data_IF_079427984806
#
_entry.id   IF_079427984806
#
_cell.length_a   1.000
_cell.length_b   1.000
_cell.length_c   1.000
_cell.angle_alpha   90.00
_cell.angle_beta   90.00
_cell.angle_gamma   90.00
#
_symmetry.space_group_name_H-M   'P 1'
#
loop_
_entity.id
_entity.type
_entity.pdbx_description
1 polymer ?
#
# COMPACT_ATOMS: atom_id res chain seq x y z
N UNK A 1 20.22 -29.39 -46.18
CA UNK A 1 20.15 -30.57 -45.17
C UNK A 1 20.19 -29.68 -44.01
N UNK A 2 19.14 -28.98 -43.45
CA UNK A 2 19.67 -27.84 -42.46
C UNK A 2 19.20 -28.19 -41.33
N UNK A 3 20.09 -28.58 -40.40
CA UNK A 3 19.76 -29.21 -38.92
C UNK A 3 19.60 -28.37 -37.75
N UNK A 4 18.47 -27.51 -37.25
CA UNK A 4 18.40 -26.77 -36.18
C UNK A 4 18.47 -27.74 -34.83
N UNK A 5 19.32 -27.17 -33.91
CA UNK A 5 19.65 -27.14 -33.22
C UNK A 5 18.17 -26.59 -32.33
N UNK A 6 17.24 -27.44 -32.04
CA UNK A 6 16.25 -27.41 -30.75
C UNK A 6 16.86 -27.78 -29.59
N UNK A 7 16.96 -26.04 -28.90
CA UNK A 7 17.46 -26.81 -27.44
C UNK A 7 16.04 -26.97 -26.38
N UNK A 8 16.81 -28.26 -25.87
CA UNK A 8 16.30 -29.17 -24.92
C UNK A 8 15.83 -27.36 -24.02
N UNK A 9 14.91 -27.27 -23.92
CA UNK A 9 14.15 -26.19 -22.39
C UNK A 9 14.12 -27.38 -21.65
N UNK A 10 14.48 -27.94 -20.75
CA UNK A 10 14.33 -29.43 -19.37
C UNK A 10 13.11 -28.44 -18.65
N UNK A 11 12.26 -28.79 -19.21
CA UNK A 11 11.04 -28.67 -18.35
C UNK A 11 10.68 -30.02 -17.21
N UNK A 12 11.17 -29.48 -16.51
CA UNK A 12 11.50 -30.31 -14.67
C UNK A 12 9.44 -30.38 -14.62
N UNK A 13 9.01 -31.43 -14.79
CA UNK A 13 7.86 -31.69 -14.15
C UNK A 13 8.14 -32.17 -13.01
N UNK A 14 7.88 -31.20 -12.38
CA UNK A 14 7.86 -30.94 -10.89
C UNK A 14 6.07 -30.96 -10.64
N UNK A 15 5.85 -32.39 -10.36
CA UNK A 15 4.46 -32.78 -9.50
C UNK A 15 2.85 -31.91 -10.11
N UNK A 16 2.24 -32.97 -10.75
CA UNK A 16 0.76 -32.80 -10.75
C UNK A 16 0.45 -32.22 -9.56
N UNK A 17 -0.41 -30.74 -10.03
CA UNK A 17 -1.09 -30.74 -9.00
C UNK A 17 -2.85 -31.33 -9.19
N UNK A 18 -2.91 -32.34 -8.43
CA UNK A 18 -4.00 -32.93 -8.62
C UNK A 18 -5.11 -32.64 -7.25
N UNK A 19 -4.89 -31.72 -6.76
CA UNK A 19 -6.06 -31.58 -5.44
C UNK A 19 -6.38 -30.16 -5.57
N UNK A 20 -6.22 -29.51 -6.33
CA UNK A 20 -7.13 -27.90 -6.46
C UNK A 20 -8.25 -27.67 -7.78
N UNK A 21 -9.42 -27.48 -6.99
CA UNK A 21 -10.78 -27.97 -8.25
C UNK A 21 -10.78 -26.43 -8.19
N UNK A 22 -10.12 -25.67 -9.10
CA UNK A 22 -10.22 -23.99 -9.68
C UNK A 22 -9.79 -24.71 -11.03
N UNK A 23 -10.60 -24.02 -12.35
CA UNK A 23 -10.54 -23.88 -13.27
C UNK A 23 -9.63 -22.84 -13.28
N UNK A 24 -8.00 -23.68 -13.72
CA UNK A 24 -6.78 -22.23 -14.08
C UNK A 24 -6.70 -22.02 -15.31
N UNK A 25 -7.32 -20.72 -15.57
CA UNK A 25 -7.02 -20.46 -17.45
C UNK A 25 -5.65 -20.97 -17.54
N UNK A 26 -5.61 -21.42 -18.87
CA UNK A 26 -4.68 -22.31 -19.66
C UNK A 26 -3.59 -21.44 -19.40
N UNK A 27 -2.03 -21.75 -18.22
CA UNK A 27 -0.94 -21.20 -18.32
C UNK A 27 -0.40 -20.50 -16.84
N UNK A 28 -1.13 -20.35 -16.09
CA UNK A 28 -0.95 -19.90 -14.74
C UNK A 28 -0.85 -21.51 -13.45
N UNK A 29 0.63 -21.58 -13.25
CA UNK A 29 0.48 -22.61 -12.48
C UNK A 29 1.34 -21.90 -11.21
N UNK A 30 -0.12 -22.51 -9.98
CA UNK A 30 0.57 -22.16 -8.51
C UNK A 30 1.46 -23.07 -8.36
N UNK A 31 1.83 -22.71 -7.67
CA UNK A 31 3.08 -23.19 -6.56
C UNK A 31 3.25 -23.74 -4.98
N UNK A 32 3.82 -24.76 -4.33
CA UNK A 32 3.67 -24.86 -2.65
C UNK A 32 5.13 -24.19 -1.74
N UNK A 33 4.48 -23.74 -1.17
CA UNK A 33 6.09 -22.83 -0.29
C UNK A 33 7.31 -23.83 -0.53
N UNK A 34 7.30 -24.98 -0.62
CA UNK A 34 8.95 -25.86 -0.85
C UNK A 34 9.60 -25.28 -2.60
N UNK A 35 8.32 -24.68 -3.37
CA UNK A 35 8.67 -25.21 -4.72
C UNK A 35 9.13 -23.40 -4.90
N UNK A 36 8.79 -22.46 -3.92
CA UNK A 36 8.80 -20.56 -4.63
C UNK A 36 10.25 -20.77 -4.06
N UNK A 37 11.10 -19.70 -5.14
CA UNK A 37 12.32 -18.55 -4.67
C UNK A 37 12.30 -17.94 -3.36
N UNK A 38 13.07 -18.15 -2.48
CA UNK A 38 13.78 -17.70 -1.13
C UNK A 38 12.98 -16.40 -0.58
N UNK A 39 13.16 -15.69 -1.83
CA UNK A 39 12.26 -13.98 -2.28
C UNK A 39 11.33 -13.80 -1.69
N UNK A 40 10.27 -15.08 -2.25
CA UNK A 40 9.00 -15.19 -1.80
C UNK A 40 8.51 -16.00 -0.58
N UNK A 41 9.11 -16.94 0.26
CA UNK A 41 9.55 -17.25 1.40
C UNK A 41 9.29 -16.66 2.27
N UNK A 42 7.87 -15.81 2.55
CA UNK A 42 7.87 -14.89 3.75
C UNK A 42 7.26 -15.66 4.90
N UNK A 43 5.86 -15.78 4.80
CA UNK A 43 4.85 -16.92 6.00
C UNK A 43 5.20 -18.23 5.62
N UNK A 44 5.89 -19.11 6.81
CA UNK A 44 6.12 -21.00 6.35
C UNK A 44 4.46 -21.24 6.58
N UNK A 45 3.71 -20.71 7.46
CA UNK A 45 1.50 -21.40 7.33
C UNK A 45 1.88 -21.54 6.65
N UNK A 46 1.23 -20.91 4.73
CA UNK A 46 0.83 -20.34 4.30
C UNK A 46 1.61 -21.34 3.36
N UNK A 47 1.32 -22.66 3.35
CA UNK A 47 1.35 -24.07 2.33
C UNK A 47 1.42 -23.98 0.97
N UNK A 48 0.66 -23.29 0.39
CA UNK A 48 0.37 -23.46 -1.08
C UNK A 48 -0.15 -22.01 -2.05
N UNK A 49 -0.62 -22.32 -3.01
CA UNK A 49 -1.73 -21.22 -3.82
C UNK A 49 -0.90 -19.89 -4.29
N UNK A 50 0.92 -20.26 -4.12
CA UNK A 50 1.46 -19.60 -4.31
C UNK A 50 1.37 -19.14 -6.01
N UNK A 51 1.50 -18.26 -7.00
CA UNK A 51 1.87 -17.47 -7.93
C UNK A 51 3.44 -17.47 -7.56
N UNK A 52 4.50 -17.69 -9.02
CA UNK A 52 5.66 -17.16 -9.27
C UNK A 52 6.39 -17.47 -10.75
N UNK A 53 7.27 -16.72 -10.88
CA UNK A 53 7.94 -16.96 -12.60
C UNK A 53 7.16 -16.36 -13.57
N UNK A 54 5.95 -15.50 -13.08
CA UNK A 54 5.19 -14.93 -14.53
C UNK A 54 5.73 -14.02 -15.10
N UNK A 55 5.78 -13.60 -16.28
CA UNK A 55 5.40 -12.55 -16.76
C UNK A 55 4.80 -11.97 -16.54
N UNK A 56 4.74 -10.35 -17.10
CA UNK A 56 3.84 -9.22 -16.65
C UNK A 56 2.20 -9.73 -17.00
N UNK A 57 2.18 -9.76 -18.54
CA UNK A 57 0.60 -9.87 -18.43
C UNK A 57 -0.01 -11.64 -17.99
N UNK A 58 0.89 -11.83 -17.49
CA UNK A 58 0.42 -13.43 -16.73
C UNK A 58 -0.15 -12.70 -15.47
N UNK A 59 1.08 -12.31 -14.59
CA UNK A 59 0.46 -11.17 -13.59
C UNK A 59 -0.99 -10.45 -13.48
N UNK A 60 -0.88 -9.87 -14.51
CA UNK A 60 -2.31 -8.89 -14.72
C UNK A 60 -3.45 -10.39 -14.89
N UNK A 61 -3.46 -11.16 -15.16
CA UNK A 61 -4.64 -12.00 -15.28
C UNK A 61 -4.64 -12.89 -14.66
N UNK A 62 -3.45 -12.92 -13.61
CA UNK A 62 -3.69 -14.12 -12.46
C UNK A 62 -4.50 -12.88 -11.09
N UNK A 63 -5.08 -11.74 -11.41
CA UNK A 63 -6.34 -11.54 -10.80
C UNK A 63 -7.28 -11.64 -10.57
N UNK A 64 -7.90 -12.58 -11.31
CA UNK A 64 -8.95 -13.14 -11.47
C UNK A 64 -8.45 -15.07 -11.10
N UNK A 65 -7.41 -15.23 -10.24
CA UNK A 65 -7.27 -16.67 -10.05
C UNK A 65 -6.72 -16.64 -8.53
N UNK A 66 -7.66 -17.39 -7.54
CA UNK A 66 -7.55 -17.51 -6.06
C UNK A 66 -5.65 -18.10 -6.08
N UNK A 67 -5.45 -17.47 -5.35
CA UNK A 67 -4.19 -17.65 -4.53
C UNK A 67 -3.89 -17.12 -3.32
N UNK A 68 -2.80 -17.23 -2.79
CA UNK A 68 -2.27 -16.62 -1.43
C UNK A 68 -2.14 -14.81 -1.40
N UNK A 69 -2.62 -14.44 -2.56
CA UNK A 69 -2.43 -13.15 -2.88
C UNK A 69 -4.13 -12.48 -3.41
N UNK A 70 -4.80 -13.14 -3.34
CA UNK A 70 -6.19 -12.64 -4.08
C UNK A 70 -6.73 -11.74 -2.60
N UNK A 71 -6.64 -11.85 -1.49
CA UNK A 71 -7.07 -11.16 -0.17
C UNK A 71 -6.60 -9.94 -0.64
N UNK A 72 -5.12 -9.99 -0.51
CA UNK A 72 -4.37 -8.50 -0.79
C UNK A 72 -4.36 -8.00 -1.15
N UNK A 73 -4.78 -8.56 -2.63
CA UNK A 73 -5.11 -7.73 -4.19
C UNK A 73 -6.19 -6.91 -4.16
N UNK A 74 -7.38 -7.95 -3.70
CA UNK A 74 -9.13 -7.40 -3.91
C UNK A 74 -8.98 -6.16 -2.48
N UNK A 75 -8.63 -6.68 -1.46
CA UNK A 75 -8.56 -5.74 -0.06
C UNK A 75 -8.10 -4.30 -0.64
N UNK A 76 -7.15 -3.88 -1.21
CA UNK A 76 -6.89 -2.55 -2.04
C UNK A 76 -7.32 -2.11 -2.73
N UNK A 77 -7.98 -3.42 -3.73
CA UNK A 77 -8.90 -3.15 -5.12
C UNK A 77 -9.68 -2.21 -4.65
N UNK A 78 -11.04 -2.77 -3.85
CA UNK A 78 -12.00 -2.25 -3.70
C UNK A 78 -11.55 -1.53 -2.19
N UNK A 79 -10.94 -0.74 -1.99
CA UNK A 79 -10.27 0.23 -0.94
C UNK A 79 -9.88 1.54 -1.75
N UNK A 80 -9.32 1.18 -3.51
CA UNK A 80 -9.23 2.20 -4.25
C UNK A 80 -10.51 2.86 -4.46
N UNK A 81 -11.37 1.83 -4.85
CA UNK A 81 -12.98 2.35 -5.44
C UNK A 81 -13.10 3.08 -4.50
N UNK A 82 -13.23 2.55 -3.06
CA UNK A 82 -13.71 3.47 -2.09
C UNK A 82 -13.41 4.86 -2.02
N UNK A 83 -12.33 4.80 -1.99
CA UNK A 83 -11.62 5.80 -1.66
C UNK A 83 -11.85 7.30 -3.43
N UNK A 84 -11.99 6.35 -3.92
CA UNK A 84 -11.77 7.28 -5.75
C UNK A 84 -13.95 7.22 -5.26
N UNK A 85 -14.42 6.88 -4.99
CA UNK A 85 -16.51 7.03 -5.14
C UNK A 85 -16.56 8.33 -3.89
N UNK A 86 -15.49 7.78 -2.96
CA UNK A 86 -16.01 9.04 -1.71
C UNK A 86 -15.70 10.44 -2.05
N UNK A 87 -14.24 10.77 -3.11
CA UNK A 87 -13.79 11.50 -3.76
C UNK A 87 -14.49 12.28 -4.81
N UNK A 88 -15.06 11.77 -5.62
CA UNK A 88 -16.37 12.06 -5.91
C UNK A 88 -17.32 12.79 -5.27
N UNK A 89 -17.74 12.31 -4.40
CA UNK A 89 -19.04 11.98 -3.43
C UNK A 89 -18.61 13.64 -2.76
N UNK A 90 -17.72 13.74 -1.57
CA UNK A 90 -17.14 15.11 -1.23
C UNK A 90 -16.93 16.16 -1.92
N UNK A 91 -16.60 15.72 -3.66
CA UNK A 91 -16.17 16.71 -4.63
C UNK A 91 -17.52 17.62 -4.89
N UNK A 92 -18.86 16.92 -5.00
CA UNK A 92 -19.60 16.88 -5.85
C UNK A 92 -20.78 17.33 -4.92
N UNK A 93 -20.84 16.46 -3.91
CA UNK A 93 -22.16 16.46 -2.70
C UNK A 93 -21.54 17.62 -1.47
N UNK A 94 -20.75 17.03 -1.24
CA UNK A 94 -20.28 17.36 0.52
C UNK A 94 -19.93 18.49 0.89
N UNK A 95 -19.04 18.76 0.04
CA UNK A 95 -18.00 20.17 -0.37
C UNK A 95 -19.07 21.52 -0.16
N UNK A 96 -19.90 20.86 -1.52
CA UNK A 96 -20.60 22.19 -1.93
C UNK A 96 -21.90 22.39 -0.91
N UNK A 97 -22.60 21.14 -0.48
CA UNK A 97 -23.54 21.00 0.36
C UNK A 97 -23.41 21.68 1.67
N UNK A 98 -21.68 22.22 2.09
CA UNK A 98 -21.25 22.48 3.91
C UNK A 98 -20.66 23.92 2.99
N UNK A 99 -21.20 24.75 1.84
CA UNK A 99 -20.29 26.20 1.22
C UNK A 99 -19.28 26.49 1.37
N UNK A 100 -18.15 25.05 1.52
CA UNK A 100 -16.56 25.11 1.63
C UNK A 100 -16.06 25.84 0.86
N UNK A 101 -14.56 26.11 1.49
CA UNK A 101 -13.65 27.04 1.06
C UNK A 101 -13.09 25.93 0.04
N UNK A 102 -12.31 26.74 -0.99
CA UNK A 102 -11.34 26.58 -1.75
C UNK A 102 -10.33 25.56 -1.09
N UNK A 103 -9.59 25.44 -0.02
CA UNK A 103 -8.44 24.99 0.61
C UNK A 103 -9.04 23.94 1.07
N UNK A 104 -10.34 23.81 1.26
CA UNK A 104 -11.08 22.62 1.74
C UNK A 104 -11.34 21.47 0.35
N UNK A 105 -11.23 21.46 -0.36
CA UNK A 105 -11.44 21.40 -1.71
C UNK A 105 -9.92 20.78 -2.26
N UNK A 106 -8.88 22.02 -1.32
CA UNK A 106 -7.85 21.28 -2.11
C UNK A 106 -6.97 20.13 -1.51
N UNK A 107 -7.45 20.01 0.21
CA UNK A 107 -6.98 19.19 1.43
C UNK A 107 -7.69 18.09 1.17
N UNK A 108 -9.17 17.89 0.87
CA UNK A 108 -9.15 16.56 0.72
C UNK A 108 -9.26 15.91 -0.23
N UNK A 109 -9.29 16.70 -1.94
CA UNK A 109 -8.92 15.73 -2.85
C UNK A 109 -7.31 15.60 -2.59
N UNK A 110 -6.41 16.13 -2.13
CA UNK A 110 -5.01 15.62 -1.53
C UNK A 110 -4.93 14.54 -0.85
N UNK A 111 -5.70 14.64 0.20
CA UNK A 111 -5.81 13.52 1.43
C UNK A 111 -6.39 12.43 0.54
N UNK A 112 -7.19 12.34 -0.15
CA UNK A 112 -8.00 11.15 -1.41
C UNK A 112 -7.49 10.70 -2.11
N UNK A 113 -6.12 11.70 -3.07
CA UNK A 113 -5.49 11.19 -3.64
C UNK A 113 -4.31 10.39 -3.15
N UNK A 114 -3.69 10.95 -1.84
CA UNK A 114 -2.56 10.19 -0.88
C UNK A 114 -3.12 8.87 -0.91
N UNK A 115 -4.51 8.33 -0.30
CA UNK A 115 -4.69 7.00 -0.24
C UNK A 115 -5.28 6.37 -1.19
N UNK A 116 -5.53 7.24 -2.50
CA UNK A 116 -5.37 6.10 -3.64
C UNK A 116 -4.02 5.50 -4.35
N UNK A 117 -3.40 6.47 -4.23
CA UNK A 117 -2.14 6.21 -4.55
C UNK A 117 -1.44 5.29 -3.59
N UNK A 118 -1.67 5.32 -2.50
CA UNK A 118 -1.17 4.59 -1.36
C UNK A 118 -1.36 2.65 -2.02
N UNK A 119 -2.92 2.51 -1.95
CA UNK A 119 -3.78 1.51 -2.06
C UNK A 119 -3.27 0.66 -3.78
N UNK A 120 -2.88 2.04 -4.76
CA UNK A 120 -2.79 1.42 -6.24
C UNK A 120 -1.41 0.88 -6.10
N UNK A 121 -0.60 1.47 -4.93
CA UNK A 121 0.83 0.74 -5.06
C UNK A 121 1.16 -0.39 -4.17
N UNK A 122 -0.07 -0.69 -3.47
CA UNK A 122 -0.05 -1.77 -2.86
C UNK A 122 -0.36 -3.25 -3.60
N UNK A 123 -1.98 -2.89 -4.74
CA UNK A 123 -2.58 -3.64 -5.76
C UNK A 123 -1.37 -3.81 -6.65
N UNK A 124 -0.23 -2.96 -7.27
CA UNK A 124 0.91 -3.34 -7.86
C UNK A 124 1.71 -4.18 -7.25
N UNK A 125 2.39 -4.12 -5.84
CA UNK A 125 3.00 -5.16 -5.20
C UNK A 125 2.33 -6.47 -4.88
N UNK A 126 1.53 -6.47 -4.68
CA UNK A 126 0.82 -7.94 -4.67
C UNK A 126 0.48 -8.46 -5.81
N UNK A 127 0.45 -7.88 -6.94
CA UNK A 127 0.02 -8.59 -8.26
C UNK A 127 1.21 -8.76 -8.90
N UNK A 128 2.28 -8.01 -9.07
CA UNK A 128 3.58 -8.20 -9.71
C UNK A 128 4.61 -8.91 -8.81
N UNK A 129 4.60 -9.13 -7.72
CA UNK A 129 5.32 -9.77 -6.72
C UNK A 129 5.94 -11.05 -7.27
N UNK A 130 4.93 -12.22 -7.59
CA UNK A 130 5.27 -12.80 -8.38
C UNK A 130 6.09 -12.94 -9.60
N UNK A 131 6.52 -11.62 -10.27
CA UNK A 131 7.18 -11.90 -11.47
C UNK A 131 8.37 -12.59 -11.55
N UNK A 132 8.42 -13.26 -12.64
CA UNK A 132 9.89 -13.96 -13.09
C UNK A 132 11.02 -13.15 -12.76
N UNK A 133 11.03 -11.81 -13.14
CA UNK A 133 12.21 -10.78 -12.27
C UNK A 133 12.18 -10.33 -11.13
N UNK A 134 13.14 -10.77 -10.14
CA UNK A 134 13.21 -9.92 -8.37
C UNK A 134 13.44 -8.96 -8.52
N UNK A 135 13.96 -8.47 -9.51
CA UNK A 135 14.10 -6.47 -9.63
C UNK A 135 12.77 -6.17 -9.40
N UNK A 136 12.17 -6.75 -10.25
CA UNK A 136 10.13 -6.08 -10.91
C UNK A 136 9.88 -6.15 -9.66
N UNK A 137 9.54 -7.62 -8.88
CA UNK A 137 9.32 -7.79 -7.55
C UNK A 137 9.59 -6.77 -6.73
N UNK A 138 11.11 -6.21 -6.07
CA UNK A 138 11.44 -5.36 -5.36
C UNK A 138 11.60 -3.99 -5.47
N UNK A 139 10.93 -3.57 -6.83
CA UNK A 139 10.87 -2.15 -7.70
C UNK A 139 9.22 -1.95 -6.73
N UNK A 140 8.66 -2.80 -7.11
CA UNK A 140 7.07 -2.78 -6.62
C UNK A 140 6.99 -2.51 -5.03
N UNK A 141 7.82 -3.71 -4.54
CA UNK A 141 7.59 -4.08 -3.01
C UNK A 141 8.11 -2.14 -2.40
N UNK A 142 9.41 -1.71 -3.26
CA UNK A 142 9.77 -0.22 -2.98
C UNK A 142 8.50 0.82 -2.99
N UNK A 143 7.98 0.88 -4.12
CA UNK A 143 6.77 1.58 -4.49
C UNK A 143 5.09 1.34 -3.70
N UNK A 144 5.04 0.34 -3.03
CA UNK A 144 3.96 -0.12 -2.07
C UNK A 144 5.04 0.61 -0.52
N UNK A 145 5.90 0.44 -0.22
CA UNK A 145 6.37 1.48 1.17
C UNK A 145 6.26 2.85 0.85
N UNK A 146 6.78 3.37 -0.02
CA UNK A 146 6.71 4.70 -0.77
C UNK A 146 5.48 5.16 -0.78
N UNK A 147 4.27 4.01 -1.28
CA UNK A 147 2.46 4.45 -1.32
C UNK A 147 2.14 4.71 0.35
N UNK A 148 2.54 3.53 1.23
CA UNK A 148 2.28 4.24 2.96
C UNK A 148 2.53 5.47 3.18
N UNK A 149 3.88 5.85 3.31
CA UNK A 149 4.89 7.20 3.74
C UNK A 149 3.56 8.24 3.09
N UNK A 150 3.37 7.86 1.91
CA UNK A 150 2.28 9.22 1.05
C UNK A 150 0.91 9.15 1.55
N UNK A 151 0.40 7.96 2.00
CA UNK A 151 -0.72 8.03 2.87
C UNK A 151 -0.71 8.42 4.14
N UNK A 152 0.42 8.33 4.87
CA UNK A 152 0.20 8.78 6.16
C UNK A 152 0.28 10.44 6.10
N UNK A 153 1.44 10.86 4.84
CA UNK A 153 1.61 12.52 4.85
C UNK A 153 0.48 13.05 4.32
N UNK A 154 -0.17 12.18 3.39
CA UNK A 154 -1.72 12.76 3.18
C UNK A 154 -2.85 12.58 4.42
N UNK A 155 -2.57 12.01 5.53
CA UNK A 155 -3.40 11.76 7.02
C UNK A 155 -3.02 13.01 7.78
N UNK A 156 -1.68 12.78 7.41
CA UNK A 156 -1.47 13.99 8.25
C UNK A 156 -1.90 15.75 7.96
N UNK A 157 -1.25 15.62 6.77
CA UNK A 157 -1.53 17.50 5.92
C UNK A 157 -3.39 17.84 6.58
N UNK A 158 -3.93 16.75 6.04
CA UNK A 158 -5.44 16.88 6.40
C UNK A 158 -5.95 17.02 7.81
N UNK A 159 -5.66 15.96 8.84
CA UNK A 159 -5.99 16.13 9.86
C UNK A 159 -4.86 17.63 10.89
N UNK A 160 -3.76 17.71 10.66
CA UNK A 160 -3.26 18.88 10.96
C UNK A 160 -4.04 20.36 10.90
N UNK A 161 -4.09 19.95 9.37
CA UNK A 161 -4.92 21.29 8.94
C UNK A 161 -6.36 21.55 9.51
N UNK A 162 -7.01 20.75 9.77
CA UNK A 162 -8.19 20.74 10.24
C UNK A 162 -7.81 21.18 12.13
N UNK A 163 -7.18 20.34 12.83
CA UNK A 163 -7.08 20.23 13.73
C UNK A 163 -6.59 22.00 14.68
N UNK A 164 -5.28 22.61 13.77
CA UNK A 164 -4.87 23.81 13.89
C UNK A 164 -5.24 25.16 12.74
N UNK A 165 -6.81 24.76 12.38
CA UNK A 165 -7.13 25.45 11.47
C UNK A 165 -6.97 27.06 12.08
N UNK A 166 -7.78 27.28 13.24
CA UNK A 166 -7.12 28.52 14.13
C UNK A 166 -5.87 29.23 14.47
N UNK A 167 -4.93 28.27 14.35
CA UNK A 167 -3.59 28.44 14.81
C UNK A 167 -2.46 27.76 14.15
N UNK A 168 -1.79 29.03 13.26
CA UNK A 168 -1.40 28.78 12.28
C UNK A 168 0.28 28.37 12.30
N UNK A 169 0.60 29.34 13.26
CA UNK A 169 1.89 28.64 14.71
C UNK A 169 1.71 26.60 14.49
N UNK A 170 1.13 26.61 15.58
CA UNK A 170 1.06 25.00 15.48
C UNK A 170 0.97 24.31 14.61
N UNK A 171 0.04 24.79 13.25
CA UNK A 171 -0.08 23.79 11.90
C UNK A 171 1.07 23.71 11.30
N UNK A 172 1.70 24.88 11.33
CA UNK A 172 3.11 24.65 10.44
C UNK A 172 4.17 24.21 11.14
N UNK A 173 4.60 24.08 12.20
CA UNK A 173 5.47 23.32 12.78
C UNK A 173 4.87 21.98 12.81
N UNK A 174 3.80 20.96 13.02
CA UNK A 174 3.77 19.81 13.28
C UNK A 174 3.66 19.47 10.90
N UNK A 175 3.28 20.30 10.40
CA UNK A 175 3.42 20.35 9.23
C UNK A 175 4.74 20.03 8.88
N UNK A 176 5.92 21.12 9.18
CA UNK A 176 7.09 20.35 8.96
C UNK A 176 7.92 19.22 9.50
N UNK A 177 7.58 19.01 10.77
CA UNK A 177 8.15 18.31 11.26
C UNK A 177 7.78 16.72 11.14
N UNK A 178 5.98 16.73 10.19
CA UNK A 178 5.66 15.25 9.83
C UNK A 178 6.17 15.57 8.58
N UNK A 179 6.73 16.33 7.78
CA UNK A 179 7.35 16.28 6.18
C UNK A 179 8.67 15.90 6.27
N UNK A 180 9.57 16.81 7.80
CA UNK A 180 10.85 15.79 7.70
C UNK A 180 11.04 15.01 8.15
N UNK A 181 10.55 13.78 9.06
CA UNK A 181 9.68 12.99 8.80
C UNK A 181 9.48 11.46 7.95
N UNK A 182 8.50 12.28 7.05
CA UNK A 182 8.05 11.20 6.13
C UNK A 182 9.92 11.32 5.40
N UNK A 183 10.47 12.68 4.95
CA UNK A 183 11.61 12.91 4.15
C UNK A 183 12.47 11.67 4.44
N UNK A 184 12.89 11.44 6.16
CA UNK A 184 13.60 10.55 7.04
C UNK A 184 13.32 9.10 6.57
N UNK A 185 12.51 8.67 6.36
CA UNK A 185 11.50 7.29 5.51
C UNK A 185 12.34 7.40 4.41
N UNK A 186 11.85 8.21 3.53
CA UNK A 186 12.08 8.01 2.46
C UNK A 186 13.72 7.55 2.35
N UNK A 187 14.92 8.41 3.41
CA UNK A 187 16.08 8.45 2.68
C UNK A 187 16.50 6.98 3.31
N UNK A 188 15.86 6.64 4.51
CA UNK A 188 15.98 4.75 4.87
C UNK A 188 15.73 3.83 4.29
N UNK A 189 14.84 4.26 3.18
CA UNK A 189 14.03 3.26 1.79
C UNK A 189 15.16 3.20 1.00
N UNK A 190 16.48 4.18 1.22
CA UNK A 190 17.27 4.06 -0.53
C UNK A 190 18.46 3.29 0.19
N UNK A 191 18.31 2.74 1.74
CA UNK A 191 19.43 1.82 2.36
C UNK A 191 19.47 0.51 1.51
N UNK A 192 20.20 -0.49 1.29
CA UNK A 192 20.28 -1.47 0.30
C UNK A 192 19.38 -2.88 1.06
N UNK A 193 19.51 -2.77 2.21
CA UNK A 193 19.04 -3.33 3.38
C UNK A 193 17.48 -3.17 3.54
N UNK A 194 16.88 -1.88 3.24
CA UNK A 194 15.64 -1.68 3.72
C UNK A 194 15.11 -2.80 3.29
N UNK A 195 14.89 -2.97 2.11
CA UNK A 195 14.06 -4.13 1.66
C UNK A 195 14.19 -5.73 1.85
N UNK A 196 14.94 -6.11 2.51
CA UNK A 196 15.12 -7.59 2.93
C UNK A 196 14.49 -8.02 4.27
N UNK A 197 14.65 -9.29 4.41
CA UNK A 197 13.86 -9.60 5.49
C UNK A 197 14.52 -9.49 6.68
N UNK A 198 15.41 -9.05 6.91
CA UNK A 198 16.07 -8.48 8.23
C UNK A 198 15.82 -7.58 8.77
N UNK A 199 15.35 -6.65 8.07
CA UNK A 199 14.91 -5.23 8.42
C UNK A 199 13.38 -5.15 8.07
N UNK A 200 12.56 -6.38 8.42
CA UNK A 200 11.25 -6.07 8.56
C UNK A 200 10.54 -5.65 9.91
N UNK A 201 11.18 -5.96 10.64
CA UNK A 201 10.96 -5.57 11.89
C UNK A 201 11.38 -3.98 12.33
N UNK A 202 12.59 -3.62 11.80
CA UNK A 202 12.39 -2.12 11.49
C UNK A 202 11.83 -1.11 10.69
N UNK A 203 11.14 -1.72 9.73
CA UNK A 203 10.54 -0.77 8.83
C UNK A 203 8.84 -0.84 9.76
N UNK A 204 8.75 -2.04 10.09
CA UNK A 204 7.51 -1.75 11.04
C UNK A 204 7.65 -0.66 12.12
N UNK A 205 8.34 -0.75 12.57
CA UNK A 205 8.87 0.60 13.99
C UNK A 205 9.22 1.58 13.13
N UNK A 206 9.80 1.46 12.17
CA UNK A 206 9.68 2.88 11.75
C UNK A 206 8.32 3.41 11.27
N UNK A 207 7.66 3.04 10.57
CA UNK A 207 5.91 3.14 10.42
C UNK A 207 5.15 3.56 11.57
N UNK A 208 5.27 3.03 12.71
CA UNK A 208 4.34 2.79 13.38
C UNK A 208 4.86 4.10 14.27
N UNK A 209 6.05 4.56 14.65
CA UNK A 209 6.46 5.31 15.24
C UNK A 209 5.97 6.90 14.57
N UNK A 210 6.12 7.01 13.64
CA UNK A 210 5.29 8.05 12.29
C UNK A 210 4.21 8.27 12.26
N UNK A 211 4.02 7.43 12.34
CA UNK A 211 1.88 7.01 12.56
C UNK A 211 1.16 7.58 13.79
N UNK A 212 2.47 7.32 14.95
CA UNK A 212 2.20 7.14 16.38
C UNK A 212 2.64 8.45 17.02
N UNK A 213 3.33 9.21 16.19
CA UNK A 213 3.81 10.63 16.41
C UNK A 213 2.48 11.72 16.28
N UNK A 214 1.38 11.10 15.85
CA UNK A 214 0.32 11.69 15.90
C UNK A 214 -0.67 12.11 17.24
N UNK A 215 -0.66 11.09 18.10
CA UNK A 215 -0.56 10.93 19.54
C UNK A 215 -0.16 12.44 20.04
N UNK A 216 0.91 13.31 19.92
CA UNK A 216 1.63 14.30 20.13
C UNK A 216 0.50 15.61 19.56
N UNK A 217 0.49 15.90 18.46
CA UNK A 217 -0.69 16.91 17.77
C UNK A 217 -2.15 16.96 18.25
N UNK A 218 -2.48 15.67 18.48
CA UNK A 218 -3.81 15.51 19.03
C UNK A 218 -3.75 15.60 20.45
N UNK A 219 -3.22 15.19 21.65
CA UNK A 219 -2.99 15.55 22.93
C UNK A 219 -2.78 17.00 22.99
N UNK A 220 -2.02 17.75 21.79
CA UNK A 220 -1.73 19.36 22.14
C UNK A 220 -3.10 19.66 21.29
N UNK A 221 -3.94 19.19 20.56
CA UNK A 221 -5.24 19.83 19.88
C UNK A 221 -6.15 19.64 21.50
N UNK A 222 -6.41 19.00 22.38
CA UNK A 222 -7.38 18.58 23.35
C UNK A 222 -7.05 19.65 24.51
N UNK A 223 -5.68 19.52 24.77
CA UNK A 223 -5.28 20.66 25.40
C UNK A 223 -5.40 22.35 25.50
N UNK A 224 -5.42 22.72 23.85
CA UNK A 224 -6.11 23.84 23.85
C UNK A 224 -7.40 23.83 23.63
N UNK A 225 -8.32 23.00 23.13
CA UNK A 225 -9.76 23.28 23.01
C UNK A 225 -10.58 22.80 23.90
N UNK A 226 -10.08 22.14 25.14
CA UNK A 226 -10.36 21.34 26.20
C UNK A 226 -11.09 19.90 25.41
N UNK A 227 -10.91 19.45 24.40
CA UNK A 227 -11.10 18.12 24.04
C UNK A 227 -12.81 18.11 23.61
N UNK A 228 -13.22 16.92 24.36
CA UNK A 228 -14.46 16.77 24.46
C UNK A 228 -15.35 17.65 25.42
N UNK A 229 -15.04 18.84 26.02
CA UNK A 229 -15.47 19.32 26.34
C UNK A 229 -16.21 20.76 25.63
N UNK A 230 -15.21 20.72 24.57
CA UNK A 230 -15.49 21.54 23.40
C UNK A 230 -16.77 21.10 22.72
N UNK A 231 -17.54 22.62 22.71
CA UNK A 231 -18.86 22.83 21.79
C UNK A 231 -18.78 22.01 20.60
N UNK A 232 -17.81 21.77 19.72
CA UNK A 232 -17.79 21.29 18.50
C UNK A 232 -18.06 19.75 18.70
N UNK A 233 -17.79 19.16 20.19
CA UNK A 233 -17.12 18.07 19.77
C UNK A 233 -18.65 17.14 20.95
N UNK A 234 -19.39 18.38 21.35
CA UNK A 234 -20.72 18.20 21.94
C UNK A 234 -21.76 17.98 20.69
N UNK A 235 -22.05 17.30 20.59
CA UNK A 235 -23.30 16.31 19.36
C UNK A 235 -24.65 17.15 19.97
N UNK A 236 -24.49 18.50 19.80
CA UNK A 236 -26.09 19.06 19.83
C UNK A 236 -27.34 18.48 19.33
#
# INVERSE_FOLDING_TARGET
MHQKLLKSAHYIELGSYQYWPVLVPRGIRLYTYEQIPVFLKDNPYITDGYRAYLPSRLCLKSLFILSNETVNIWSHLLGFFLFFTLGIYDMTSVLPSASASREDFVICSICLFCFQVCMLCSVGYHLFCCHRSEKTGRRWMALDYAGISIGILGCYVSGVFYAFYCNNYWRQVYLITVLAMILAVFFAQIHPSYLTQQWHRLRSVIFCSVSGYGIIPTIHWVWLNGGVGASIVQVS
#
